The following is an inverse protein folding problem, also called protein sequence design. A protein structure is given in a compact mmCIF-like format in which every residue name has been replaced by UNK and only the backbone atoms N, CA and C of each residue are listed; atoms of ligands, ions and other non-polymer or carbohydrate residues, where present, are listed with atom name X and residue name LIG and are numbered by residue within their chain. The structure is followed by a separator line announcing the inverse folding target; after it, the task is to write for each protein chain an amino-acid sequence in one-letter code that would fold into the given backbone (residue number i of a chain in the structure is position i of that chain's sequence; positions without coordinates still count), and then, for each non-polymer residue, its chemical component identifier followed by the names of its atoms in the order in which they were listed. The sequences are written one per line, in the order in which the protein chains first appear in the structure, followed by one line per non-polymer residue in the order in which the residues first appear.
data_IF_577776092867
#
_entry.id   IF_577776092867
#
_cell.length_a   1.000
_cell.length_b   1.000
_cell.length_c   1.000
_cell.angle_alpha   90.00
_cell.angle_beta   90.00
_cell.angle_gamma   90.00
#
_symmetry.space_group_name_H-M   'P 1'
#
loop_
_entity.id
_entity.type
_entity.pdbx_description
1 polymer ?
#
# COMPACT_ATOMS: atom_id res chain seq x y z
N UNK A 1 43.78 -33.69 64.61
CA UNK A 1 43.39 -34.71 64.06
C UNK A 1 42.76 -34.85 62.88
N UNK A 2 42.79 -35.64 61.95
CA UNK A 2 42.61 -35.45 60.77
C UNK A 2 41.01 -35.16 60.23
N UNK A 3 41.05 -35.39 59.11
CA UNK A 3 39.56 -35.08 57.87
C UNK A 3 38.37 -34.57 57.56
N UNK A 4 38.49 -34.57 56.67
CA UNK A 4 38.12 -34.82 55.32
C UNK A 4 37.43 -33.89 54.04
N UNK A 5 38.30 -33.58 52.97
CA UNK A 5 37.79 -33.11 51.48
C UNK A 5 36.60 -33.56 51.12
N UNK A 6 35.59 -32.91 50.49
CA UNK A 6 35.00 -33.67 49.38
C UNK A 6 33.57 -32.86 49.26
N UNK A 7 33.39 -31.98 48.25
CA UNK A 7 31.82 -31.60 47.06
C UNK A 7 32.35 -30.53 46.70
N UNK A 8 33.10 -30.66 45.41
CA UNK A 8 32.73 -29.29 44.45
C UNK A 8 32.80 -29.91 43.14
N UNK A 9 31.88 -31.08 42.40
CA UNK A 9 31.59 -31.59 41.75
C UNK A 9 30.47 -31.64 40.65
N UNK A 10 29.26 -31.08 41.69
CA UNK A 10 27.91 -31.12 41.12
C UNK A 10 26.70 -30.14 40.94
N UNK A 11 27.88 -28.68 40.20
CA UNK A 11 27.25 -27.57 39.55
C UNK A 11 27.62 -27.71 38.52
N UNK A 12 28.62 -28.23 38.15
CA UNK A 12 29.14 -28.15 36.81
C UNK A 12 28.83 -29.28 35.84
N UNK A 13 27.72 -30.33 36.53
CA UNK A 13 26.93 -31.23 35.57
C UNK A 13 25.95 -30.66 34.70
N UNK A 14 24.73 -30.11 36.02
CA UNK A 14 23.52 -29.78 35.76
C UNK A 14 23.76 -28.12 34.41
N UNK A 15 24.99 -27.46 34.79
CA UNK A 15 24.95 -26.50 33.72
C UNK A 15 25.39 -27.02 32.50
N UNK A 16 26.43 -27.90 32.31
CA UNK A 16 26.82 -28.71 31.06
C UNK A 16 25.43 -29.52 30.67
N UNK A 17 24.49 -30.41 31.40
CA UNK A 17 24.02 -30.98 30.65
C UNK A 17 22.49 -29.85 30.04
N UNK A 18 22.52 -28.50 31.15
CA UNK A 18 21.12 -27.49 29.91
C UNK A 18 22.04 -26.93 29.10
N UNK A 19 23.20 -26.74 28.56
CA UNK A 19 23.86 -25.95 27.36
C UNK A 19 23.77 -26.96 26.48
N UNK A 20 24.43 -28.42 26.07
CA UNK A 20 24.22 -29.24 25.72
C UNK A 20 23.13 -29.90 25.00
N UNK A 21 21.84 -29.70 26.03
CA UNK A 21 20.34 -29.59 25.32
C UNK A 21 20.32 -28.71 24.66
N UNK A 22 20.24 -27.50 25.08
CA UNK A 22 20.34 -26.22 24.28
C UNK A 22 20.88 -25.99 23.09
N UNK A 23 22.22 -26.71 22.74
CA UNK A 23 22.99 -26.66 21.64
C UNK A 23 22.26 -28.02 20.73
N UNK A 24 22.21 -29.12 21.75
CA UNK A 24 21.58 -30.02 20.54
C UNK A 24 20.11 -29.84 20.03
N UNK A 25 19.13 -29.29 20.53
CA UNK A 25 18.29 -28.46 19.96
C UNK A 25 18.15 -27.77 18.83
N UNK A 26 19.27 -26.81 18.84
CA UNK A 26 19.53 -25.66 17.72
C UNK A 26 20.30 -26.39 16.96
N UNK A 27 21.38 -27.70 17.03
CA UNK A 27 21.65 -28.75 16.04
C UNK A 27 20.96 -29.39 14.92
N UNK A 28 19.73 -29.88 16.02
CA UNK A 28 18.62 -30.20 15.34
C UNK A 28 17.64 -30.23 14.48
N UNK A 29 17.52 -28.35 14.98
CA UNK A 29 16.99 -27.50 14.49
C UNK A 29 17.50 -27.11 13.10
N UNK A 30 18.73 -27.06 13.27
CA UNK A 30 19.29 -26.45 11.72
C UNK A 30 19.53 -28.05 10.87
N UNK A 31 19.23 -29.29 11.45
CA UNK A 31 19.46 -30.16 10.19
C UNK A 31 18.36 -30.58 10.04
N UNK A 32 17.22 -30.49 10.57
CA UNK A 32 15.50 -30.59 9.98
C UNK A 32 15.30 -29.02 9.09
N UNK A 33 16.26 -27.88 9.28
CA UNK A 33 16.12 -26.97 8.17
C UNK A 33 16.81 -27.25 6.98
N UNK A 34 17.98 -28.15 7.03
CA UNK A 34 18.83 -28.41 5.93
C UNK A 34 18.48 -29.62 5.40
N UNK A 35 17.49 -30.66 5.92
CA UNK A 35 17.10 -31.25 5.68
C UNK A 35 15.29 -31.16 4.54
N UNK A 36 14.68 -30.50 5.34
CA UNK A 36 13.68 -30.34 4.39
C UNK A 36 13.34 -28.43 3.79
N UNK A 37 14.26 -28.30 3.62
CA UNK A 37 14.90 -26.88 3.19
C UNK A 37 14.48 -26.95 1.72
N UNK A 38 14.47 -27.82 0.95
CA UNK A 38 13.68 -28.10 -0.39
C UNK A 38 11.65 -28.32 0.01
N UNK A 39 11.21 -28.34 0.96
CA UNK A 39 9.73 -28.57 0.73
C UNK A 39 9.43 -26.89 1.93
N UNK A 40 10.49 -26.25 2.11
CA UNK A 40 10.30 -24.67 2.10
C UNK A 40 10.49 -23.41 1.09
N UNK A 41 8.75 -22.96 0.89
CA UNK A 41 8.91 -22.26 -0.61
C UNK A 41 8.44 -21.14 -0.06
N UNK A 42 9.48 -19.81 -1.07
CA UNK A 42 9.13 -18.52 -0.57
C UNK A 42 7.47 -18.53 -1.69
N UNK A 43 6.37 -17.85 -0.61
CA UNK A 43 4.87 -17.79 -1.20
C UNK A 43 4.96 -16.33 -1.66
N UNK A 44 6.08 -15.29 -2.00
CA UNK A 44 5.72 -14.33 -3.15
C UNK A 44 6.09 -15.29 -4.46
N UNK A 45 7.07 -15.96 -4.76
CA UNK A 45 7.15 -16.98 -5.64
C UNK A 45 6.40 -17.97 -6.04
N UNK A 46 5.95 -18.61 -5.07
CA UNK A 46 4.87 -20.00 -5.41
C UNK A 46 3.39 -19.17 -5.91
N UNK A 47 3.04 -18.19 -5.35
CA UNK A 47 1.47 -17.66 -5.47
C UNK A 47 1.83 -16.64 -6.44
N UNK A 48 0.20 -16.73 -7.58
CA UNK A 48 0.39 -16.01 -8.90
C UNK A 48 -1.19 -15.53 -8.36
N UNK A 49 -1.51 -14.70 -9.13
CA UNK A 49 -2.91 -13.84 -9.34
C UNK A 49 -3.14 -14.01 -10.92
N UNK A 50 -4.78 -14.63 -11.39
CA UNK A 50 -4.59 -14.31 -12.73
C UNK A 50 -6.34 -13.43 -12.50
N UNK A 51 -6.95 -13.01 -13.45
CA UNK A 51 -8.17 -12.37 -13.81
C UNK A 51 -8.87 -12.53 -15.09
N UNK A 52 -9.90 -13.70 -15.15
CA UNK A 52 -10.58 -13.97 -16.72
C UNK A 52 -12.02 -13.81 -16.77
N UNK A 53 -12.53 -13.75 -17.75
CA UNK A 53 -13.97 -13.26 -18.05
C UNK A 53 -14.27 -14.80 -18.49
N UNK A 54 -13.59 -15.89 -19.04
CA UNK A 54 -14.30 -17.28 -19.47
C UNK A 54 -12.96 -18.06 -18.88
N UNK A 55 -13.89 -19.48 -18.65
CA UNK A 55 -13.31 -20.81 -18.40
C UNK A 55 -11.58 -20.85 -19.60
N UNK A 56 -12.26 -20.65 -20.99
CA UNK A 56 -11.20 -20.48 -21.94
C UNK A 56 -9.75 -19.63 -21.81
N UNK A 57 -10.00 -18.81 -21.33
CA UNK A 57 -8.95 -17.63 -20.91
C UNK A 57 -7.89 -18.34 -20.28
N UNK A 58 -8.28 -19.23 -19.17
CA UNK A 58 -7.57 -19.61 -17.56
C UNK A 58 -6.15 -20.26 -18.06
N UNK A 59 -6.09 -20.93 -19.03
CA UNK A 59 -5.00 -21.58 -19.16
C UNK A 59 -4.11 -20.62 -19.82
N UNK A 60 -4.27 -19.42 -20.50
CA UNK A 60 -3.53 -18.31 -21.27
C UNK A 60 -3.32 -16.90 -20.02
N UNK A 61 -3.90 -16.76 -19.42
CA UNK A 61 -3.97 -15.43 -18.13
C UNK A 61 -2.61 -15.58 -18.18
N UNK A 62 -2.24 -13.92 -18.37
CA UNK A 62 -1.35 -13.60 -17.34
C UNK A 62 -1.00 -13.83 -16.25
N UNK A 63 -0.20 -14.32 -15.65
CA UNK A 63 0.30 -14.72 -14.16
C UNK A 63 0.71 -13.43 -13.82
N UNK A 64 0.22 -12.63 -12.24
CA UNK A 64 0.70 -11.50 -12.13
C UNK A 64 0.80 -11.92 -9.92
N UNK A 65 2.17 -11.51 -9.70
CA UNK A 65 2.74 -12.23 -8.54
C UNK A 65 2.13 -10.90 -7.70
N UNK A 66 2.00 -11.62 -6.07
CA UNK A 66 1.49 -10.40 -5.04
C UNK A 66 2.89 -9.69 -4.72
N UNK A 67 3.15 -8.99 -3.94
CA UNK A 67 3.73 -7.91 -3.47
C UNK A 67 3.75 -8.35 -1.99
N UNK A 68 2.70 -8.79 -1.09
CA UNK A 68 2.99 -9.56 0.21
C UNK A 68 2.09 -10.34 0.08
N UNK A 69 2.65 -12.02 1.01
CA UNK A 69 1.29 -13.16 0.99
C UNK A 69 1.52 -13.33 2.65
N UNK A 70 1.95 -12.60 3.69
CA UNK A 70 2.44 -13.01 4.79
C UNK A 70 1.02 -12.61 5.35
N UNK A 71 0.10 -11.79 4.98
CA UNK A 71 -1.51 -11.99 5.65
C UNK A 71 -1.85 -13.53 5.33
N UNK A 72 -1.97 -14.33 4.26
CA UNK A 72 -1.89 -15.63 4.53
C UNK A 72 -1.27 -16.87 4.82
N UNK A 73 0.01 -16.57 4.84
CA UNK A 73 1.21 -17.63 5.31
C UNK A 73 2.26 -17.22 5.78
N UNK A 74 1.94 -15.83 7.13
CA UNK A 74 2.42 -15.23 8.33
C UNK A 74 4.02 -14.98 7.87
N UNK A 75 4.32 -14.45 8.87
CA UNK A 75 5.10 -13.70 9.22
C UNK A 75 6.25 -13.67 7.77
N UNK A 76 7.04 -14.70 7.89
CA UNK A 76 7.99 -15.03 7.35
C UNK A 76 7.84 -15.40 5.74
N UNK A 77 6.95 -14.94 5.01
CA UNK A 77 6.74 -15.34 3.77
C UNK A 77 6.70 -16.69 3.15
N UNK A 78 6.75 -17.89 3.59
CA UNK A 78 7.01 -18.95 3.19
C UNK A 78 5.80 -20.25 3.65
N UNK A 79 5.89 -20.96 2.80
CA UNK A 79 4.62 -22.34 2.43
C UNK A 79 5.35 -23.27 2.56
N UNK A 80 5.01 -24.22 3.56
CA UNK A 80 5.93 -25.21 3.90
C UNK A 80 4.95 -26.53 3.44
N UNK A 81 6.18 -27.84 3.18
CA UNK A 81 5.76 -29.03 2.43
C UNK A 81 5.76 -29.57 1.73
N UNK A 82 6.18 -28.64 0.65
CA UNK A 82 5.57 -28.86 -0.93
C UNK A 82 6.96 -28.45 -1.77
N UNK A 83 7.47 -29.45 -2.54
CA UNK A 83 8.16 -29.10 -3.70
C UNK A 83 7.74 -28.43 -4.45
N UNK A 84 8.40 -27.41 -5.81
CA UNK A 84 8.09 -27.04 -6.89
C UNK A 84 6.37 -26.66 -6.88
N UNK A 85 6.43 -25.93 -5.30
CA UNK A 85 5.24 -25.23 -5.23
C UNK A 85 4.36 -24.45 -6.02
N UNK A 86 3.75 -24.28 -6.67
CA UNK A 86 2.69 -23.51 -7.61
C UNK A 86 1.18 -23.31 -7.12
N UNK A 87 0.71 -22.43 -6.72
CA UNK A 87 -0.82 -21.97 -6.77
C UNK A 87 -0.91 -20.59 -7.44
N UNK A 88 -1.85 -21.12 -8.33
CA UNK A 88 -2.37 -19.56 -8.76
C UNK A 88 -4.18 -19.47 -8.49
N UNK A 89 -4.09 -18.45 -8.36
CA UNK A 89 -5.27 -17.85 -7.60
C UNK A 89 -6.58 -17.02 -8.83
N UNK A 90 -7.24 -17.53 -9.47
CA UNK A 90 -8.04 -17.34 -10.74
C UNK A 90 -8.93 -16.96 -9.98
N UNK A 91 -9.16 -15.04 -10.20
CA UNK A 91 -10.29 -14.32 -10.30
C UNK A 91 -11.55 -14.06 -11.25
N UNK A 92 -12.34 -14.18 -11.13
CA UNK A 92 -13.11 -13.86 -12.18
C UNK A 92 -13.12 -12.22 -12.57
N UNK A 93 -12.90 -12.02 -13.66
CA UNK A 93 -12.65 -10.16 -13.67
C UNK A 93 -13.83 -9.32 -13.50
N UNK A 94 -14.44 -9.63 -13.64
CA UNK A 94 -15.69 -8.28 -12.97
C UNK A 94 -16.05 -8.64 -11.46
N UNK A 95 -16.84 -9.71 -11.23
CA UNK A 95 -17.71 -10.14 -10.12
C UNK A 95 -16.51 -10.37 -9.06
N UNK A 96 -14.93 -10.82 -9.40
CA UNK A 96 -14.09 -11.08 -8.11
C UNK A 96 -14.08 -12.56 -7.65
N UNK A 97 -14.94 -13.15 -7.51
CA UNK A 97 -14.72 -14.55 -7.20
C UNK A 97 -13.39 -15.05 -7.49
N UNK A 98 -12.81 -16.17 -6.63
CA UNK A 98 -11.81 -16.66 -6.29
C UNK A 98 -11.81 -18.23 -6.36
N UNK A 99 -10.83 -18.82 -7.69
CA UNK A 99 -10.54 -20.47 -7.75
C UNK A 99 -9.04 -20.39 -7.43
N UNK A 100 -8.59 -21.43 -6.45
CA UNK A 100 -7.55 -21.33 -6.27
C UNK A 100 -6.88 -22.78 -6.78
N UNK A 101 -5.81 -22.65 -7.62
CA UNK A 101 -5.64 -24.09 -8.51
C UNK A 101 -3.90 -24.43 -7.75
N UNK A 102 -3.74 -25.50 -7.03
CA UNK A 102 -2.59 -25.69 -6.76
C UNK A 102 -1.68 -27.04 -7.17
N UNK A 103 -1.10 -26.62 -7.45
CA UNK A 103 0.26 -28.16 -7.99
C UNK A 103 1.68 -27.91 -7.52
N UNK A 104 2.20 -29.43 -7.34
CA UNK A 104 3.14 -29.38 -6.73
C UNK A 104 4.01 -30.93 -7.46
N UNK A 105 5.22 -30.96 -7.31
CA UNK A 105 5.89 -32.38 -7.36
C UNK A 105 6.23 -33.36 -6.44
N UNK A 106 6.06 -32.95 -4.87
CA UNK A 106 6.02 -33.91 -3.86
C UNK A 106 5.37 -32.80 -2.74
N UNK A 107 4.82 -33.83 -1.70
CA UNK A 107 4.20 -33.19 -0.88
C UNK A 107 5.62 -34.22 0.67
N UNK A 108 5.23 -33.62 1.38
CA UNK A 108 6.18 -33.75 2.74
C UNK A 108 5.50 -35.35 3.59
N UNK A 109 5.61 -36.21 3.72
CA UNK A 109 5.47 -37.36 4.05
C UNK A 109 4.85 -37.04 5.62
N UNK A 110 4.08 -36.87 6.58
CA UNK A 110 4.66 -36.70 8.06
C UNK A 110 5.23 -37.25 9.00
N UNK A 111 6.15 -37.19 9.88
CA UNK A 111 6.80 -37.75 10.43
C UNK A 111 6.43 -37.45 11.83
N UNK A 112 5.70 -36.36 12.23
CA UNK A 112 5.07 -36.15 13.19
C UNK A 112 3.72 -35.58 13.45
N UNK A 113 3.28 -35.75 14.54
CA UNK A 113 1.68 -34.79 14.26
C UNK A 113 2.01 -33.32 13.76
N UNK A 114 2.76 -32.53 14.23
CA UNK A 114 3.63 -31.23 14.55
C UNK A 114 4.57 -31.32 12.92
N UNK A 115 4.78 -31.80 12.02
CA UNK A 115 5.15 -31.73 11.09
C UNK A 115 4.12 -32.07 9.97
N UNK A 116 3.35 -31.05 9.30
CA UNK A 116 2.39 -31.48 8.38
C UNK A 116 2.57 -30.52 7.16
N UNK A 117 2.31 -30.56 6.22
CA UNK A 117 2.41 -29.37 4.96
C UNK A 117 1.18 -28.77 5.45
N UNK A 118 1.33 -27.19 4.94
CA UNK A 118 0.44 -25.88 4.69
C UNK A 118 -0.51 -26.69 4.12
N UNK A 119 -2.08 -26.15 4.83
CA UNK A 119 -3.48 -26.20 4.23
C UNK A 119 -3.22 -24.74 3.49
N UNK A 120 -3.02 -24.68 2.48
CA UNK A 120 -3.35 -23.51 1.86
C UNK A 120 -4.68 -23.16 1.35
N UNK A 121 -5.79 -24.04 1.06
CA UNK A 121 -6.85 -23.69 1.01
C UNK A 121 -7.65 -23.27 2.49
N UNK A 122 -7.18 -23.89 3.44
CA UNK A 122 -7.55 -23.12 4.59
C UNK A 122 -6.80 -22.23 4.90
N UNK A 123 -5.41 -21.88 4.78
CA UNK A 123 -4.85 -20.74 5.14
C UNK A 123 -5.62 -19.57 4.03
N UNK A 124 -5.99 -19.63 3.13
CA UNK A 124 -6.89 -18.74 2.35
C UNK A 124 -8.24 -18.53 2.46
N UNK A 125 -8.87 -19.37 3.27
CA UNK A 125 -10.43 -19.04 4.03
C UNK A 125 -10.30 -18.19 5.22
N UNK A 126 -9.05 -18.49 6.12
CA UNK A 126 -9.03 -17.97 7.36
C UNK A 126 -9.20 -16.66 7.20
N UNK A 127 -8.36 -16.14 5.95
CA UNK A 127 -7.76 -14.36 5.32
C UNK A 127 -9.59 -13.46 4.85
N UNK A 128 -10.43 -14.53 4.63
CA UNK A 128 -11.67 -13.96 4.11
C UNK A 128 -13.13 -13.93 5.79
N UNK A 129 -13.89 -12.63 5.30
CA UNK A 129 -15.03 -12.69 6.41
C UNK A 129 -16.00 -14.44 6.63
N UNK A 130 -16.08 -14.37 7.68
CA UNK A 130 -17.29 -15.94 7.82
C UNK A 130 -18.19 -15.64 7.31
N UNK A 131 -18.86 -14.45 7.11
CA UNK A 131 -20.20 -14.38 6.30
C UNK A 131 -19.56 -14.65 4.72
N UNK A 132 -18.68 -14.52 3.90
CA UNK A 132 -18.55 -14.57 2.89
C UNK A 132 -17.46 -15.68 2.43
N UNK A 133 -17.76 -16.33 2.86
CA UNK A 133 -17.11 -18.00 2.37
C UNK A 133 -17.45 -18.49 0.66
N UNK A 134 -18.46 -18.22 0.77
CA UNK A 134 -18.84 -18.38 -0.47
C UNK A 134 -17.95 -17.27 -1.96
N UNK A 135 -17.06 -17.03 -1.44
CA UNK A 135 -15.81 -16.31 -2.85
C UNK A 135 -14.94 -16.78 -2.94
N UNK A 136 -15.02 -17.75 -2.22
CA UNK A 136 -13.81 -19.21 -2.36
C UNK A 136 -14.55 -20.65 -3.03
N UNK A 137 -14.16 -20.51 -4.17
CA UNK A 137 -14.65 -21.38 -5.43
C UNK A 137 -13.98 -22.66 -4.83
N UNK A 138 -14.63 -23.83 -4.36
CA UNK A 138 -13.73 -25.05 -4.19
C UNK A 138 -13.62 -25.92 -4.93
N UNK A 139 -14.59 -25.61 -6.50
CA UNK A 139 -14.19 -26.65 -7.65
C UNK A 139 -14.20 -25.55 -8.81
N UNK A 140 -13.81 -26.31 -10.14
CA UNK A 140 -14.11 -25.66 -11.50
C UNK A 140 -15.27 -25.23 -11.63
N UNK A 141 -16.33 -26.43 -11.43
CA UNK A 141 -17.63 -26.39 -12.14
C UNK A 141 -18.42 -25.49 -11.56
N UNK A 142 -17.80 -24.66 -9.75
CA UNK A 142 -18.73 -23.51 -9.30
C UNK A 142 -17.56 -22.40 -9.69
N UNK A 143 -17.12 -22.21 -10.22
CA UNK A 143 -16.02 -21.36 -10.75
C UNK A 143 -16.87 -21.20 -11.97
N UNK A 144 -16.54 -21.88 -13.05
CA UNK A 144 -17.62 -21.70 -13.99
C UNK A 144 -18.89 -21.04 -14.13
N UNK A 145 -19.49 -21.63 -13.11
CA UNK A 145 -21.32 -21.18 -12.64
C UNK A 145 -21.10 -19.52 -12.83
N UNK A 146 -19.94 -19.07 -11.71
CA UNK A 146 -19.83 -17.46 -11.41
C UNK A 146 -18.83 -16.93 -12.72
N UNK A 147 -18.65 -17.42 -13.47
CA UNK A 147 -17.91 -16.74 -14.71
C UNK A 147 -19.23 -16.89 -15.67
N UNK A 148 -20.43 -17.87 -15.71
CA UNK A 148 -21.44 -17.17 -16.39
C UNK A 148 -22.37 -16.43 -15.85
N UNK A 149 -22.50 -16.60 -14.45
CA UNK A 149 -23.02 -15.58 -13.97
C UNK A 149 -22.41 -13.74 -13.77
N UNK A 150 -20.89 -13.90 -14.10
CA UNK A 150 -20.46 -12.49 -14.06
C UNK A 150 -20.51 -11.62 -15.54
N UNK A 151 -21.52 -12.51 -16.72
CA UNK A 151 -21.77 -11.85 -17.97
C UNK A 151 -23.01 -11.35 -18.03
N UNK A 152 -23.61 -10.83 -16.92
CA UNK A 152 -24.36 -10.25 -16.65
C UNK A 152 -24.34 -8.52 -15.36
N UNK A 153 -22.63 -9.03 -15.37
CA UNK A 153 -22.52 -7.75 -13.77
C UNK A 153 -22.70 -6.84 -14.75
N UNK A 154 -22.86 -5.81 -13.59
CA UNK A 154 -23.14 -4.34 -13.35
C UNK A 154 -22.71 -4.03 -12.90
N UNK A 155 -21.47 -2.60 -12.89
CA UNK A 155 -21.11 -1.92 -11.64
C UNK A 155 -22.11 -1.14 -10.78
N UNK A 156 -21.21 -1.43 -9.59
CA UNK A 156 -22.24 -0.59 -8.59
C UNK A 156 -22.05 0.84 -8.53
N UNK A 157 -23.46 1.54 -8.27
CA UNK A 157 -23.36 2.94 -8.11
C UNK A 157 -23.21 3.96 -9.12
N UNK A 158 -22.64 4.85 -8.75
CA UNK A 158 -22.83 5.94 -9.99
C UNK A 158 -21.85 6.27 -11.12
N UNK A 159 -21.70 5.83 -11.98
CA UNK A 159 -20.99 6.79 -13.13
C UNK A 159 -20.68 8.10 -12.75
N UNK A 160 -18.99 8.08 -12.33
CA UNK A 160 -18.88 9.85 -12.54
C UNK A 160 -18.11 10.05 -14.11
N UNK A 161 -17.13 9.76 -14.18
CA UNK A 161 -16.44 9.53 -15.73
C UNK A 161 -15.42 8.90 -16.33
N UNK A 162 -15.80 8.52 -17.71
CA UNK A 162 -14.78 7.94 -18.37
C UNK A 162 -13.75 8.84 -19.34
N UNK A 163 -12.61 7.88 -19.83
CA UNK A 163 -11.67 8.39 -20.35
C UNK A 163 -10.77 6.88 -21.28
N UNK A 164 -10.06 7.63 -21.49
CA UNK A 164 -9.59 6.31 -22.42
C UNK A 164 -7.81 6.84 -22.60
N UNK A 165 -6.95 5.72 -22.56
CA UNK A 165 -5.63 5.43 -22.71
C UNK A 165 -5.39 4.23 -23.13
N UNK A 166 -4.71 4.40 -24.40
CA UNK A 166 -3.89 3.45 -24.95
C UNK A 166 -4.97 2.49 -25.78
N UNK A 167 -6.10 3.02 -26.07
CA UNK A 167 -7.06 2.15 -26.29
C UNK A 167 -8.42 1.93 -25.68
N UNK A 168 -8.13 1.80 -24.29
CA UNK A 168 -8.88 0.71 -23.57
C UNK A 168 -10.04 2.00 -22.88
N UNK A 169 -11.15 2.21 -23.00
CA UNK A 169 -12.25 2.84 -22.30
C UNK A 169 -12.16 2.66 -21.06
N UNK A 170 -11.52 3.43 -19.67
CA UNK A 170 -12.21 3.22 -18.64
C UNK A 170 -13.32 4.17 -18.03
N UNK A 171 -13.89 3.55 -17.07
CA UNK A 171 -15.08 4.09 -15.79
C UNK A 171 -14.77 4.36 -14.65
N UNK A 172 -14.97 5.35 -14.12
CA UNK A 172 -15.11 5.51 -12.72
C UNK A 172 -16.31 5.86 -11.86
N UNK A 173 -16.84 4.51 -11.15
CA UNK A 173 -17.62 4.54 -10.39
C UNK A 173 -17.33 4.69 -8.94
N UNK A 174 -18.41 5.30 -8.68
CA UNK A 174 -18.89 5.69 -7.04
C UNK A 174 -19.79 4.84 -6.08
N UNK A 175 -19.76 4.56 -5.11
CA UNK A 175 -20.47 3.87 -4.62
C UNK A 175 -20.27 4.58 -2.63
N UNK A 176 -21.54 5.14 -2.06
CA UNK A 176 -21.66 5.50 -0.55
C UNK A 176 -22.82 5.13 0.04
N UNK A 177 -23.56 4.13 -0.72
CA UNK A 177 -24.60 3.60 0.09
C UNK A 177 -24.38 2.20 0.30
N UNK A 178 -24.45 1.52 1.12
CA UNK A 178 -24.31 0.27 1.61
C UNK A 178 -25.25 -0.65 1.39
N UNK A 179 -25.50 -1.58 0.64
CA UNK A 179 -26.32 -3.22 0.72
C UNK A 179 -26.00 -4.04 0.44
N UNK A 180 -26.83 -5.48 0.82
CA UNK A 180 -25.96 -6.57 1.24
C UNK A 180 -25.09 -7.44 0.06
N UNK A 181 -25.80 -7.14 -1.49
CA UNK A 181 -25.11 -7.42 -2.64
C UNK A 181 -24.00 -6.90 -2.95
N UNK A 182 -23.61 -5.25 -2.37
CA UNK A 182 -22.45 -4.38 -2.97
C UNK A 182 -21.46 -4.71 -1.64
N UNK A 183 -21.51 -5.21 -0.34
CA UNK A 183 -21.36 -5.46 0.73
C UNK A 183 -20.53 -7.10 0.60
N UNK A 184 -20.65 -7.93 -0.44
CA UNK A 184 -20.13 -9.33 -0.81
C UNK A 184 -19.60 -8.86 -2.01
N UNK A 185 -20.13 -7.55 -2.86
CA UNK A 185 -18.88 -7.62 -4.06
C UNK A 185 -17.53 -6.92 -3.47
N UNK A 186 -17.59 -5.63 -2.28
CA UNK A 186 -16.27 -5.08 -1.93
C UNK A 186 -15.96 -6.41 -1.14
N UNK A 187 -15.99 -6.73 -0.09
CA UNK A 187 -15.45 -8.05 0.27
C UNK A 187 -14.42 -9.02 -0.62
N UNK A 188 -15.31 -9.32 -1.97
CA UNK A 188 -14.30 -9.66 -2.75
C UNK A 188 -13.25 -8.87 -3.62
N UNK A 189 -13.50 -8.17 -3.72
CA UNK A 189 -12.60 -6.83 -4.08
C UNK A 189 -11.26 -6.83 -3.15
N UNK A 190 -12.25 -6.34 -1.86
CA UNK A 190 -10.59 -6.33 -0.71
C UNK A 190 -10.27 -7.13 -0.38
N UNK A 191 -9.96 -8.66 -1.22
CA UNK A 191 -8.91 -9.32 -1.03
C UNK A 191 -7.50 -9.31 -1.50
N UNK A 192 -7.87 -8.13 -2.32
CA UNK A 192 -6.82 -7.76 -3.52
C UNK A 192 -5.79 -6.82 -2.61
N UNK A 193 -6.38 -6.35 -1.80
CA UNK A 193 -5.51 -5.20 -0.65
C UNK A 193 -4.44 -6.37 -0.09
N UNK A 194 -4.58 -7.45 0.28
CA UNK A 194 -4.11 -8.51 0.94
C UNK A 194 -2.87 -8.97 0.55
N UNK A 195 -2.95 -8.62 -1.10
CA UNK A 195 -1.39 -9.09 -1.52
C UNK A 195 -0.79 -7.63 -1.92
N UNK A 196 -1.23 -6.44 -2.15
CA UNK A 196 -0.82 -5.96 -2.78
C UNK A 196 -0.50 -3.97 -1.72
N UNK A 197 -1.37 -4.05 -0.70
CA UNK A 197 -1.37 -3.13 0.44
C UNK A 197 -0.83 -3.08 1.84
N UNK A 198 0.49 -2.87 2.21
CA UNK A 198 1.48 -3.21 3.18
C UNK A 198 0.25 -3.01 4.32
N UNK A 199 -0.43 -4.00 5.25
CA UNK A 199 -0.90 -3.90 6.27
C UNK A 199 -2.39 -3.78 6.37
N UNK A 200 -2.85 -4.02 5.05
CA UNK A 200 -4.53 -4.16 4.68
C UNK A 200 -4.97 -4.19 5.91
N UNK A 201 -6.47 -4.05 5.80
CA UNK A 201 -7.33 -4.62 6.53
C UNK A 201 -9.14 -4.51 6.21
N UNK A 202 -9.92 -4.86 6.03
CA UNK A 202 -11.33 -4.40 5.45
C UNK A 202 -11.90 -3.66 5.94
N UNK A 203 -12.61 -2.99 4.99
CA UNK A 203 -13.39 -1.75 5.82
C UNK A 203 -14.63 -2.17 6.24
N UNK A 204 -15.42 -0.99 7.51
CA UNK A 204 -15.89 -1.65 8.37
C UNK A 204 -17.30 -0.73 7.55
N UNK A 205 -18.10 -2.63 6.63
CA UNK A 205 -19.27 -1.55 6.10
C UNK A 205 -20.98 -1.41 6.66
N UNK A 206 -20.49 -1.14 8.25
CA UNK A 206 -21.44 -0.45 8.70
C UNK A 206 -21.08 1.20 9.36
N UNK A 207 -19.77 1.59 8.66
CA UNK A 207 -19.64 3.05 9.19
C UNK A 207 -20.18 3.74 7.44
N UNK A 208 -20.97 4.48 7.86
CA UNK A 208 -21.59 5.51 6.65
C UNK A 208 -20.54 6.43 6.15
N UNK A 209 -19.38 6.60 6.65
CA UNK A 209 -18.65 7.41 6.32
C UNK A 209 -17.96 6.53 5.74
N UNK A 210 -17.79 5.37 5.16
CA UNK A 210 -17.20 4.69 4.25
C UNK A 210 -17.37 5.69 2.54
N UNK A 211 -16.55 5.63 1.72
CA UNK A 211 -16.90 6.12 0.42
C UNK A 211 -16.28 5.14 -0.46
N UNK A 212 -16.09 4.65 -1.79
CA UNK A 212 -15.68 3.43 -2.68
C UNK A 212 -15.71 4.11 -4.28
N UNK A 213 -14.64 3.82 -4.47
CA UNK A 213 -14.54 4.09 -5.78
C UNK A 213 -14.00 2.99 -6.54
N UNK A 214 -14.72 2.97 -7.70
CA UNK A 214 -14.09 1.84 -8.72
C UNK A 214 -13.91 2.35 -10.71
N UNK A 215 -12.66 1.81 -10.70
CA UNK A 215 -12.26 2.00 -11.74
C UNK A 215 -12.08 0.39 -12.62
N UNK A 216 -12.93 0.11 -13.48
CA UNK A 216 -13.33 -0.32 -14.66
C UNK A 216 -12.84 -0.39 -15.98
N UNK A 217 -12.48 -1.42 -16.77
CA UNK A 217 -12.20 -1.29 -18.16
C UNK A 217 -13.67 -1.61 -18.56
N UNK A 218 -14.04 -1.31 -20.12
CA UNK A 218 -14.97 -1.25 -20.36
C UNK A 218 -14.76 -1.91 -22.03
N UNK A 219 -15.67 -2.71 -22.03
CA UNK A 219 -15.82 -3.65 -23.57
C UNK A 219 -17.00 -3.59 -24.24
N UNK A 220 -16.86 -2.83 -25.27
CA UNK A 220 -18.21 -2.72 -26.44
C UNK A 220 -18.06 -4.03 -26.76
N UNK A 221 -19.36 -4.74 -26.68
CA UNK A 221 -19.80 -6.09 -27.99
C UNK A 221 -20.08 -5.56 -29.34
N UNK A 222 -20.23 -6.46 -30.49
CA UNK A 222 -20.99 -6.33 -31.31
C UNK A 222 -22.65 -6.17 -31.67
N UNK A 223 -22.88 -6.63 -30.70
CA UNK A 223 -24.49 -6.71 -30.12
C UNK A 223 -25.00 -5.37 -29.31
N UNK A 224 -24.25 -4.55 -29.27
CA UNK A 224 -24.32 -3.51 -28.75
C UNK A 224 -24.38 -3.53 -26.84
N UNK A 225 -24.12 -4.80 -26.66
CA UNK A 225 -23.86 -5.07 -25.09
C UNK A 225 -22.34 -4.52 -24.72
N UNK A 226 -22.63 -3.76 -22.97
CA UNK A 226 -20.98 -3.49 -22.75
C UNK A 226 -20.45 -4.30 -21.60
N UNK A 227 -19.77 -5.00 -21.63
CA UNK A 227 -19.30 -5.76 -20.22
C UNK A 227 -18.08 -5.36 -19.65
N UNK A 228 -17.97 -4.94 -18.40
CA UNK A 228 -16.25 -4.75 -17.53
C UNK A 228 -15.54 -5.77 -17.09
N UNK A 229 -14.31 -5.07 -16.60
CA UNK A 229 -13.31 -5.60 -15.79
C UNK A 229 -13.02 -4.74 -15.09
N UNK A 230 -12.90 -5.32 -13.52
CA UNK A 230 -11.99 -4.27 -12.69
C UNK A 230 -10.76 -4.10 -13.07
N UNK A 231 -10.38 -3.02 -12.93
CA UNK A 231 -9.15 -2.28 -13.33
C UNK A 231 -8.06 -1.94 -11.74
N UNK A 232 -9.55 -1.22 -10.71
CA UNK A 232 -8.70 -1.26 -9.66
C UNK A 232 -10.02 -0.48 -8.34
N UNK A 233 -9.80 -0.30 -7.47
CA UNK A 233 -10.60 0.44 -6.73
C UNK A 233 -9.89 1.30 -5.73
N UNK A 234 -11.02 2.17 -5.03
CA UNK A 234 -10.06 3.15 -3.69
C UNK A 234 -11.39 3.02 -2.50
N UNK A 235 -10.86 3.47 -1.77
CA UNK A 235 -11.83 3.26 -0.10
C UNK A 235 -11.28 4.55 0.73
N UNK A 236 -12.20 5.31 0.60
CA UNK A 236 -11.95 6.42 1.57
C UNK A 236 -13.27 6.61 2.72
N UNK A 237 -12.43 7.15 3.87
CA UNK A 237 -13.07 7.72 5.23
C UNK A 237 -13.20 9.31 4.96
N UNK A 238 -14.75 9.68 5.21
CA UNK A 238 -15.24 10.79 5.28
C UNK A 238 -15.39 11.42 6.86
N UNK A 239 -13.78 11.87 7.46
CA UNK A 239 -13.95 12.05 8.64
C UNK A 239 -14.56 13.45 9.26
N UNK A 240 -15.02 13.75 9.95
CA UNK A 240 -15.71 14.91 10.46
C UNK A 240 -14.66 15.92 11.21
N UNK A 241 -14.74 16.98 10.72
CA UNK A 241 -13.52 18.26 10.49
C UNK A 241 -14.62 19.38 11.21
N UNK A 242 -14.55 19.34 12.51
CA UNK A 242 -15.17 20.61 13.50
C UNK A 242 -14.85 21.82 12.75
N UNK A 243 -16.27 22.36 12.63
CA UNK A 243 -17.65 22.34 13.43
C UNK A 243 -18.51 21.97 12.19
N UNK A 244 -18.25 21.81 11.05
CA UNK A 244 -19.12 21.00 9.77
C UNK A 244 -18.40 20.62 8.60
N UNK A 245 -17.03 20.81 8.64
CA UNK A 245 -16.57 19.79 7.56
C UNK A 245 -16.17 18.85 7.61
N UNK A 246 -15.54 18.02 6.23
CA UNK A 246 -15.25 16.89 6.07
C UNK A 246 -13.65 17.00 6.00
N UNK A 247 -13.27 16.14 6.30
CA UNK A 247 -11.37 15.62 5.66
C UNK A 247 -11.51 14.42 4.78
N UNK A 248 -12.43 13.91 3.77
CA UNK A 248 -11.59 12.37 3.26
C UNK A 248 -10.68 12.16 3.68
N UNK A 249 -10.09 11.03 3.82
CA UNK A 249 -8.64 10.06 4.24
C UNK A 249 -9.20 9.19 3.23
N UNK A 250 -8.16 9.04 2.02
CA UNK A 250 -7.74 7.90 1.00
C UNK A 250 -7.46 6.90 2.13
N UNK A 251 -7.98 5.73 2.59
CA UNK A 251 -7.13 4.32 3.27
C UNK A 251 -6.83 3.66 2.57
N UNK A 252 -7.72 3.24 1.50
CA UNK A 252 -6.89 2.06 0.14
C UNK A 252 -7.08 2.61 -0.86
N UNK A 253 -6.35 2.63 -2.20
CA UNK A 253 -5.92 2.79 -3.55
C UNK A 253 -5.21 1.69 -3.90
N UNK A 254 -5.57 1.34 -5.08
CA UNK A 254 -5.42 -0.19 -5.79
C UNK A 254 -5.56 0.02 -7.22
N UNK A 255 -4.32 -0.16 -7.75
CA UNK A 255 -4.74 -0.63 -9.26
C UNK A 255 -4.25 -2.23 -9.71
N UNK A 256 -4.68 -3.19 -10.24
CA UNK A 256 -4.61 -4.01 -10.79
C UNK A 256 -3.11 -4.12 -12.05
N UNK A 257 -2.08 -5.14 -11.73
CA UNK A 257 -1.03 -5.03 -11.93
C UNK A 257 -0.48 -4.77 -13.80
N UNK A 258 -1.62 -5.40 -14.69
CA UNK A 258 -1.99 -5.15 -16.09
C UNK A 258 -2.38 -3.94 -16.49
N UNK A 259 -2.96 -2.57 -15.09
CA UNK A 259 -3.10 -1.49 -15.45
C UNK A 259 -2.04 -0.33 -14.85
N UNK A 260 -0.79 -0.85 -14.51
CA UNK A 260 0.05 -0.12 -13.77
C UNK A 260 0.97 0.72 -15.68
N UNK A 261 1.65 1.50 -15.12
CA UNK A 261 2.71 2.00 -16.67
C UNK A 261 1.83 3.28 -17.54
N UNK A 262 0.66 3.22 -17.27
CA UNK A 262 -0.25 3.40 -18.61
C UNK A 262 -0.50 5.07 -17.78
N UNK A 263 -0.33 5.52 -16.92
CA UNK A 263 -0.98 7.24 -16.90
C UNK A 263 -2.14 6.54 -16.29
N UNK A 264 -3.07 5.24 -15.72
CA UNK A 264 -4.65 5.36 -15.89
C UNK A 264 -4.39 5.77 -14.25
N UNK A 265 -3.74 5.66 -13.33
CA UNK A 265 -3.43 5.85 -11.67
C UNK A 265 -3.69 6.83 -11.38
N UNK A 266 -2.63 8.20 -12.50
CA UNK A 266 -3.14 9.52 -11.74
C UNK A 266 -4.59 9.54 -12.45
N UNK A 267 -5.06 9.52 -13.54
CA UNK A 267 -6.45 9.93 -13.91
C UNK A 267 -7.82 9.07 -12.89
N UNK A 268 -7.70 8.07 -12.72
CA UNK A 268 -8.19 7.93 -11.47
C UNK A 268 -8.30 8.49 -9.86
N UNK A 269 -6.98 8.58 -9.64
CA UNK A 269 -6.85 9.47 -8.62
C UNK A 269 -7.45 11.34 -8.83
N UNK A 270 -7.37 11.77 -10.45
CA UNK A 270 -8.09 12.86 -10.57
C UNK A 270 -9.42 12.98 -10.43
N UNK A 271 -9.95 12.02 -10.97
CA UNK A 271 -11.22 11.87 -10.92
C UNK A 271 -12.18 11.61 -9.85
N UNK A 272 -11.51 11.33 -8.32
CA UNK A 272 -11.76 10.68 -6.92
C UNK A 272 -11.23 12.67 -6.43
N UNK A 273 -10.52 13.18 -6.88
CA UNK A 273 -10.44 14.76 -6.37
C UNK A 273 -11.60 15.61 -6.92
N UNK A 274 -11.61 15.27 -8.49
CA UNK A 274 -13.09 16.04 -8.99
C UNK A 274 -14.19 15.96 -8.22
N UNK A 275 -14.58 14.59 -8.24
CA UNK A 275 -15.44 14.11 -6.94
C UNK A 275 -15.92 15.28 -6.36
N UNK A 276 -14.78 14.83 -5.15
CA UNK A 276 -14.40 15.26 -4.17
C UNK A 276 -14.25 16.86 -3.43
N UNK A 277 -13.69 17.48 -5.06
CA UNK A 277 -13.82 19.04 -4.93
C UNK A 277 -15.16 20.06 -4.77
N UNK A 278 -16.19 19.12 -5.56
CA UNK A 278 -17.39 19.95 -6.04
C UNK A 278 -18.02 19.86 -4.45
N UNK A 279 -17.70 18.61 -3.19
CA UNK A 279 -18.22 18.82 -2.21
C UNK A 279 -17.83 20.49 -1.07
N UNK A 280 -18.80 21.16 -0.98
CA UNK A 280 -18.34 22.37 0.17
C UNK A 280 -17.79 21.90 1.56
N UNK A 281 -18.24 20.75 1.81
CA UNK A 281 -17.90 20.45 3.41
C UNK A 281 -16.36 20.02 2.87
N UNK A 282 -15.84 19.96 2.11
CA UNK A 282 -14.42 19.39 2.13
C UNK A 282 -13.60 20.38 2.45
N UNK A 283 -13.02 20.37 3.50
CA UNK A 283 -11.90 20.86 3.68
C UNK A 283 -10.56 20.72 2.40
N UNK A 284 -9.97 19.69 3.35
CA UNK A 284 -9.04 19.48 2.10
C UNK A 284 -8.81 17.65 2.17
N UNK A 285 -7.97 17.13 1.48
CA UNK A 285 -7.77 15.81 1.08
C UNK A 285 -6.85 15.12 1.62
N UNK A 286 -6.68 13.95 2.32
CA UNK A 286 -5.63 13.32 2.99
C UNK A 286 -5.60 11.47 2.63
N UNK A 287 -4.09 11.34 3.08
CA UNK A 287 -4.18 9.67 2.61
C UNK A 287 -3.75 9.45 4.23
N UNK A 288 -3.92 7.77 4.21
CA UNK A 288 -3.85 7.18 5.40
C UNK A 288 -2.20 6.72 4.94
N UNK A 289 -0.94 6.94 5.82
CA UNK A 289 0.12 6.26 5.79
C UNK A 289 0.41 5.80 4.13
N UNK A 290 0.72 6.84 3.59
CA UNK A 290 0.90 6.57 1.91
C UNK A 290 1.96 6.16 1.49
N UNK A 291 1.79 5.04 0.54
CA UNK A 291 2.84 4.30 0.08
C UNK A 291 3.84 5.50 -0.82
N UNK A 292 5.11 4.88 -1.05
CA UNK A 292 5.93 5.79 -2.45
C UNK A 292 5.19 6.11 -3.41
N UNK A 293 4.92 5.30 -4.34
CA UNK A 293 3.87 5.24 -5.29
C UNK A 293 3.07 6.06 -5.52
N UNK A 294 2.46 5.62 -4.62
CA UNK A 294 1.00 6.90 -4.51
C UNK A 294 1.49 8.45 -4.27
N UNK A 295 2.75 8.30 -3.33
CA UNK A 295 2.93 9.98 -2.87
C UNK A 295 3.32 10.61 -4.18
N UNK A 296 4.33 9.44 -5.38
CA UNK A 296 4.93 9.88 -6.53
C UNK A 296 3.75 10.15 -7.42
N UNK A 297 2.28 9.33 -7.31
CA UNK A 297 1.35 9.85 -8.35
C UNK A 297 0.43 10.96 -7.82
N UNK A 298 0.11 11.17 -6.29
CA UNK A 298 -0.45 11.95 -5.84
C UNK A 298 0.74 13.83 -5.62
N UNK A 299 1.45 13.77 -6.63
CA UNK A 299 2.50 14.92 -6.15
C UNK A 299 2.53 15.15 -7.62
N UNK A 300 2.83 14.25 -8.55
CA UNK A 300 2.23 14.25 -9.92
C UNK A 300 1.01 14.98 -10.22
N UNK A 301 -0.33 14.46 -10.33
CA UNK A 301 -1.58 15.06 -10.10
C UNK A 301 -1.57 16.75 -9.54
N UNK A 302 -1.33 16.77 -8.47
CA UNK A 302 -1.17 17.70 -7.57
C UNK A 302 -0.70 18.94 -8.26
N UNK A 303 0.57 18.39 -9.06
CA UNK A 303 1.88 19.72 -9.81
C UNK A 303 1.09 19.64 -10.52
N UNK A 304 0.39 18.91 -11.68
CA UNK A 304 -0.14 19.57 -13.08
C UNK A 304 -1.56 19.95 -13.12
N UNK A 305 -2.05 19.84 -12.06
CA UNK A 305 -3.76 21.00 -11.09
C UNK A 305 -3.01 22.55 -10.97
N UNK A 306 -1.73 22.54 -10.02
CA UNK A 306 -1.39 23.50 -9.41
C UNK A 306 -0.82 24.26 -10.76
N UNK A 307 -0.46 23.83 -11.18
CA UNK A 307 0.70 24.41 -12.61
C UNK A 307 -0.34 25.38 -13.28
N UNK A 308 -1.81 24.91 -13.45
CA UNK A 308 -2.40 26.14 -14.03
C UNK A 308 -3.18 27.53 -12.91
N UNK A 309 -2.37 27.35 -11.79
CA UNK A 309 -3.00 28.14 -11.45
C UNK A 309 -1.38 29.32 -11.20
N UNK A 310 -2.21 30.46 -11.58
CA UNK A 310 -1.11 32.16 -11.38
C UNK A 310 0.10 31.99 -10.25
N UNK A 311 -0.63 31.68 -9.35
CA UNK A 311 0.35 31.86 -7.92
C UNK A 311 1.46 30.76 -7.98
N UNK A 312 1.45 29.51 -8.79
CA UNK A 312 2.25 28.79 -9.16
C UNK A 312 3.08 28.87 -10.97
N UNK A 313 2.70 30.29 -10.77
CA UNK A 313 3.64 30.52 -12.43
C UNK A 313 5.45 30.50 -11.57
N UNK A 314 6.18 30.39 -12.95
CA UNK A 314 7.57 30.42 -12.63
C UNK A 314 8.29 31.75 -11.83
N UNK A 315 7.69 32.91 -12.28
CA UNK A 315 8.26 34.04 -11.63
C UNK A 315 7.68 34.56 -10.21
N UNK A 316 6.65 33.19 -9.65
CA UNK A 316 6.31 33.35 -7.81
C UNK A 316 6.73 32.45 -7.73
N UNK A 317 7.25 31.22 -8.20
CA UNK A 317 7.51 30.08 -7.60
C UNK A 317 9.33 30.59 -7.40
N UNK A 318 10.16 31.57 -7.97
CA UNK A 318 11.51 31.55 -7.42
C UNK A 318 11.55 33.03 -6.12
N UNK A 319 10.24 33.75 -5.70
CA UNK A 319 9.85 34.07 -4.51
C UNK A 319 9.50 33.74 -3.24
N UNK A 320 9.58 32.49 -3.20
CA UNK A 320 9.89 31.47 -2.20
C UNK A 320 8.19 30.91 -2.08
N UNK A 321 7.87 30.28 -1.18
CA UNK A 321 6.75 29.39 -0.59
C UNK A 321 6.02 30.22 -0.06
N UNK A 322 4.68 30.89 -0.48
CA UNK A 322 3.76 32.01 0.17
C UNK A 322 2.68 31.57 0.36
N UNK A 323 1.72 32.39 1.38
CA UNK A 323 0.31 32.01 1.60
C UNK A 323 -0.71 31.89 0.55
N UNK A 324 -0.71 32.77 -0.26
CA UNK A 324 -1.25 32.50 -1.77
C UNK A 324 -1.31 31.51 -2.52
N UNK A 325 -0.34 30.64 -2.96
CA UNK A 325 -0.03 29.74 -3.00
C UNK A 325 -0.65 28.62 -1.91
N UNK A 326 -0.82 28.55 -0.81
CA UNK A 326 -1.16 27.95 0.16
C UNK A 326 -2.58 27.82 -0.22
N UNK A 327 -3.30 28.96 -0.03
CA UNK A 327 -4.47 29.22 -0.22
C UNK A 327 -5.34 29.23 -1.26
N UNK A 328 -4.61 29.59 -2.68
CA UNK A 328 -5.36 28.87 -4.47
C UNK A 328 -5.20 27.41 -4.16
N UNK A 329 -4.25 26.68 -3.98
CA UNK A 329 -3.98 25.27 -3.71
C UNK A 329 -4.90 24.64 -3.22
N UNK A 330 -5.21 24.85 -1.81
CA UNK A 330 -6.49 24.53 -0.36
C UNK A 330 -7.83 24.85 -1.44
N UNK A 331 -8.33 26.26 -1.75
CA UNK A 331 -9.41 26.81 -2.17
C UNK A 331 -9.75 26.01 -3.48
N UNK A 332 -8.52 26.04 -4.62
CA UNK A 332 -9.15 25.11 -5.56
C UNK A 332 -9.53 23.51 -6.14
N UNK A 333 -8.04 23.36 -4.92
CA UNK A 333 -7.76 21.40 -5.41
C UNK A 333 -7.89 20.95 -3.73
N UNK A 334 -8.00 21.27 -3.12
CA UNK A 334 -8.69 20.80 -1.57
C UNK A 334 -7.16 19.88 -0.90
N UNK A 335 -6.09 21.04 -1.58
CA UNK A 335 -4.67 20.44 -1.20
C UNK A 335 -4.43 21.33 0.04
N UNK A 336 -4.25 20.58 0.99
CA UNK A 336 -3.59 20.77 2.26
C UNK A 336 -2.68 20.92 2.65
N UNK A 337 -2.50 22.58 3.37
CA UNK A 337 -0.75 23.04 3.14
C UNK A 337 0.45 22.38 3.32
N UNK A 338 0.74 20.92 4.03
CA UNK A 338 1.96 20.50 3.44
C UNK A 338 2.15 19.66 2.31
N UNK A 339 0.94 19.30 1.08
CA UNK A 339 0.87 18.78 0.30
C UNK A 339 1.20 20.39 -0.69
N UNK A 340 0.63 21.74 -0.37
CA UNK A 340 0.65 22.49 -1.42
C UNK A 340 2.53 23.04 -1.47
N UNK A 341 2.70 23.08 -0.13
CA UNK A 341 4.33 23.05 0.15
C UNK A 341 5.44 22.05 -0.58
N UNK A 342 5.06 21.12 -0.83
CA UNK A 342 5.85 19.65 -2.00
C UNK A 342 5.49 20.32 -3.31
N UNK A 343 4.71 20.42 -3.72
CA UNK A 343 4.55 20.89 -4.95
C UNK A 343 4.40 21.96 -5.06
N UNK A 344 4.91 23.53 -4.71
CA UNK A 344 5.86 24.44 -4.90
C UNK A 344 7.57 23.96 -4.76
N UNK A 345 7.94 23.56 -4.07
CA UNK A 345 9.27 22.52 -3.91
C UNK A 345 9.82 21.94 -5.60
N UNK A 346 8.74 21.02 -5.65
CA UNK A 346 8.96 19.97 -7.26
C UNK A 346 8.37 21.19 -8.57
N UNK A 347 7.21 22.25 -8.58
CA UNK A 347 7.38 22.94 -9.62
C UNK A 347 8.44 24.22 -9.41
N UNK A 348 9.03 24.81 -8.37
CA UNK A 348 10.23 25.41 -8.39
C UNK A 348 11.38 24.96 -8.97
N UNK A 349 11.92 23.28 -8.63
CA UNK A 349 12.66 22.73 -8.56
C UNK A 349 12.44 22.61 -10.45
N UNK A 350 11.76 22.30 -11.09
CA UNK A 350 11.04 22.13 -12.39
C UNK A 350 11.55 23.46 -13.60
N UNK A 351 11.47 24.61 -12.72
CA UNK A 351 12.01 25.44 -13.31
C UNK A 351 13.03 26.22 -13.11
N UNK A 352 13.95 25.97 -12.47
CA UNK A 352 15.65 25.61 -12.15
C UNK A 352 16.34 25.39 -13.52
N UNK A 353 17.01 26.65 -13.93
CA UNK A 353 18.03 26.19 -15.13
C UNK A 353 18.88 24.92 -14.35
N UNK A 354 19.37 24.26 -15.34
CA UNK A 354 20.70 23.15 -15.22
C UNK A 354 21.96 23.93 -14.85
N UNK A 355 21.75 25.24 -15.79
CA UNK A 355 22.91 25.84 -15.56
C UNK A 355 23.34 26.81 -14.14
N UNK A 356 21.94 27.03 -13.67
CA UNK A 356 21.78 28.87 -12.30
C UNK A 356 22.36 27.75 -11.26
N UNK A 357 23.66 27.69 -10.74
CA UNK A 357 24.08 27.01 -9.30
C UNK A 357 23.52 28.12 -8.08
N UNK A 358 23.38 29.47 -8.38
CA UNK A 358 22.70 30.45 -7.51
C UNK A 358 21.43 29.67 -6.99
N UNK A 359 20.72 29.74 -8.56
CA UNK A 359 19.13 29.20 -7.77
C UNK A 359 18.72 27.97 -6.85
N UNK A 360 19.87 26.78 -7.78
CA UNK A 360 20.17 25.77 -7.50
C UNK A 360 20.60 25.91 -5.77
N UNK A 361 20.82 26.73 -5.07
CA UNK A 361 21.57 26.60 -3.66
C UNK A 361 20.72 26.99 -3.14
N UNK A 362 19.98 28.47 -3.65
CA UNK A 362 18.95 28.72 -2.68
C UNK A 362 17.70 27.54 -2.61
N UNK A 363 17.45 27.14 -3.66
CA UNK A 363 16.54 25.82 -3.39
C UNK A 363 16.90 24.89 -2.41
N UNK A 364 17.99 24.16 -2.54
CA UNK A 364 18.37 23.49 -1.44
C UNK A 364 18.10 24.01 0.04
N UNK A 365 18.69 25.52 0.01
CA UNK A 365 18.28 26.04 1.77
C UNK A 365 17.42 26.24 1.85
N UNK A 366 16.26 26.29 1.26
CA UNK A 366 14.93 26.53 1.74
C UNK A 366 14.48 25.00 1.68
N UNK A 367 14.62 23.96 0.96
CA UNK A 367 14.08 22.72 1.53
C UNK A 367 14.54 21.96 2.49
N UNK A 368 15.83 22.34 3.11
CA UNK A 368 16.33 21.85 4.21
C UNK A 368 16.04 22.92 5.45
N UNK A 369 15.80 23.75 5.11
CA UNK A 369 15.36 24.54 6.48
C UNK A 369 13.53 24.57 6.65
N UNK A 370 13.26 23.60 5.94
CA UNK A 370 12.22 23.02 6.14
C UNK A 370 12.05 21.93 6.88
N UNK A 371 13.06 20.86 5.79
CA UNK A 371 13.16 19.90 6.81
C UNK A 371 13.78 19.33 8.01
N UNK A 372 14.66 20.57 8.59
CA UNK A 372 14.96 21.13 9.77
C UNK A 372 14.14 21.03 10.83
N UNK A 373 12.48 21.80 10.55
CA UNK A 373 11.61 22.14 11.69
C UNK A 373 11.12 20.72 12.23
N UNK A 374 11.08 19.39 12.08
CA UNK A 374 10.79 18.19 13.17
C UNK A 374 11.69 18.54 14.04
N UNK A 375 13.18 18.64 13.84
CA UNK A 375 14.27 18.23 14.63
C UNK A 375 14.15 19.67 15.78
N UNK A 376 13.60 20.45 15.48
CA UNK A 376 13.93 21.67 16.41
C UNK A 376 12.55 21.68 17.34
N UNK A 377 13.00 21.16 18.44
CA UNK A 377 12.24 21.23 19.78
C UNK A 377 11.81 22.22 19.99
N UNK A 378 10.99 22.85 20.57
CA UNK A 378 10.27 24.38 21.00
C UNK A 378 10.97 24.33 22.48
N UNK A 379 10.99 25.68 22.86
CA UNK A 379 11.26 25.70 24.27
C UNK A 379 10.13 24.84 25.60
N UNK A 380 8.75 24.86 24.57
CA UNK A 380 7.58 24.78 25.49
C UNK A 380 7.28 23.30 25.23
N UNK A 381 8.15 22.56 24.46
CA UNK A 381 8.66 20.88 24.67
C UNK A 381 9.33 20.64 25.20
N UNK A 382 10.45 21.02 25.91
CA UNK A 382 11.67 21.13 26.95
C UNK A 382 11.04 21.41 28.13
N UNK A 383 10.10 22.71 28.26
CA UNK A 383 9.87 22.91 30.04
C UNK A 383 8.38 21.95 29.90
N UNK A 384 7.79 21.15 29.00
CA UNK A 384 7.21 19.92 29.45
C UNK A 384 7.88 18.77 29.73
N UNK A 385 8.96 18.44 28.90
CA UNK A 385 9.53 17.39 29.48
C UNK A 385 10.48 17.45 30.85
N UNK A 386 10.88 18.57 31.02
CA UNK A 386 11.02 19.39 32.35
C UNK A 386 10.29 19.36 33.38
N UNK A 387 9.34 19.01 33.14
CA UNK A 387 8.31 19.61 34.15
C UNK A 387 7.36 18.09 34.43
N UNK A 388 7.50 16.76 33.66
CA UNK A 388 7.23 15.61 33.61
C UNK A 388 8.06 14.27 34.18
N UNK A 389 9.42 14.73 33.62
CA UNK A 389 10.58 13.28 33.24
C UNK A 389 11.23 13.60 34.79
N UNK A 390 11.71 12.78 35.46
CA UNK A 390 12.72 12.95 36.17
C UNK A 390 14.10 13.34 35.68
N UNK A 391 15.05 13.18 36.84
CA UNK A 391 16.51 13.69 36.19
C UNK A 391 16.82 12.23 35.16
N UNK A 392 16.96 11.64 35.37
CA UNK A 392 17.52 10.44 34.94
C UNK A 392 16.53 10.08 33.55
N UNK A 393 15.63 10.46 33.25
CA UNK A 393 14.97 10.24 31.91
C UNK A 393 14.91 11.29 31.05
N UNK A 394 15.29 12.50 31.94
CA UNK A 394 15.39 13.72 31.37
C UNK A 394 17.14 13.55 30.89
N UNK A 395 17.78 12.97 31.86
CA UNK A 395 18.96 12.91 30.98
C UNK A 395 19.03 11.64 30.10
N UNK A 396 18.42 10.64 29.54
CA UNK A 396 18.34 9.67 28.87
C UNK A 396 17.36 10.41 27.51
N UNK A 397 16.67 11.23 27.36
CA UNK A 397 16.12 11.93 26.57
C UNK A 397 17.10 13.14 25.87
N UNK A 398 17.78 13.68 26.72
CA UNK A 398 19.06 14.40 26.39
C UNK A 398 19.77 13.45 25.69
N UNK A 399 20.62 12.25 26.36
CA UNK A 399 21.75 11.60 25.69
C UNK A 399 20.82 11.04 24.54
N UNK A 400 19.86 10.63 24.17
CA UNK A 400 19.07 10.41 23.01
C UNK A 400 19.10 11.23 21.76
N UNK A 401 19.03 12.32 22.02
CA UNK A 401 19.48 13.51 20.78
C UNK A 401 20.75 13.18 20.03
N UNK A 402 20.09 13.02 18.99
CA UNK A 402 21.23 13.01 17.41
C UNK A 402 22.59 14.52 17.84
N UNK A 403 23.47 13.95 17.59
CA UNK A 403 24.79 15.29 17.72
C UNK A 403 24.63 15.68 16.22
N UNK A 404 25.40 17.13 16.53
CA UNK A 404 25.00 17.92 15.29
C UNK A 404 25.49 17.44 13.96
N UNK A 405 26.23 16.47 14.44
CA UNK A 405 26.55 15.91 12.91
C UNK A 405 25.95 14.74 12.27
N UNK A 406 25.67 14.27 13.08
CA UNK A 406 24.37 12.90 13.14
C UNK A 406 22.91 13.85 12.24
N UNK A 407 22.67 15.17 13.00
CA UNK A 407 21.71 15.89 12.45
C UNK A 407 22.13 16.40 11.08
N UNK A 408 23.28 17.24 10.79
CA UNK A 408 23.33 17.34 9.47
C UNK A 408 23.63 16.16 8.30
N UNK A 409 23.79 15.10 8.27
CA UNK A 409 24.15 13.89 7.69
C UNK A 409 22.74 12.97 7.25
N UNK A 410 21.83 12.90 8.38
CA UNK A 410 20.35 13.22 8.36
C UNK A 410 19.65 13.71 7.46
N UNK A 411 19.95 15.27 7.34
CA UNK A 411 19.45 16.20 6.95
C UNK A 411 19.52 16.50 5.14
N UNK A 412 21.05 16.02 5.43
CA UNK A 412 21.66 15.75 4.11
C UNK A 412 20.76 14.75 3.09
N UNK A 413 21.11 13.25 4.11
CA UNK A 413 20.19 12.28 3.40
C UNK A 413 18.62 12.20 3.02
N UNK A 414 17.68 13.10 3.71
CA UNK A 414 16.57 13.17 3.77
C UNK A 414 16.31 14.48 2.01
N UNK A 415 17.25 15.56 2.32
CA UNK A 415 17.19 16.05 1.17
C UNK A 415 17.41 15.46 -0.50
N UNK A 416 18.36 14.71 0.11
CA UNK A 416 18.78 13.79 -1.41
C UNK A 416 17.68 13.21 -1.76
N UNK A 417 16.68 12.01 -0.71
CA UNK A 417 15.37 11.40 -0.96
C UNK A 417 14.66 12.12 -1.62
N UNK A 418 14.00 13.25 -0.54
CA UNK A 418 13.18 14.13 -1.45
C UNK A 418 13.40 14.62 -3.01
N UNK A 419 14.82 14.76 -3.17
CA UNK A 419 15.14 15.48 -4.62
C UNK A 419 15.11 14.44 -5.28
N UNK A 420 15.39 12.79 -5.20
CA UNK A 420 15.05 11.75 -5.82
C UNK A 420 13.69 11.63 -6.01
N UNK A 421 12.78 11.70 -5.32
CA UNK A 421 11.67 12.02 -5.76
C UNK A 421 10.97 12.76 -6.50
N UNK A 422 11.28 13.87 -6.44
CA UNK A 422 10.56 15.07 -7.02
C UNK A 422 11.69 15.04 -8.12
N UNK A 423 12.44 14.37 -8.66
CA UNK A 423 12.97 14.17 -10.10
C UNK A 423 12.24 13.32 -11.24
N UNK A 424 11.46 12.41 -9.90
CA UNK A 424 10.80 11.45 -10.59
C UNK A 424 9.67 11.84 -11.19
N UNK A 425 8.78 12.75 -10.54
CA UNK A 425 7.67 13.74 -10.43
C UNK A 425 7.99 14.70 -11.67
N UNK A 426 9.06 15.35 -11.68
CA UNK A 426 9.52 15.96 -12.81
C UNK A 426 9.35 15.63 -14.14
N UNK A 427 10.00 14.51 -14.30
CA UNK A 427 10.27 13.17 -15.61
C UNK A 427 8.99 12.91 -16.33
N UNK A 428 7.81 12.88 -15.35
CA UNK A 428 6.90 12.61 -15.73
C UNK A 428 6.09 14.01 -15.87
N UNK A 429 5.99 15.17 -15.52
CA UNK A 429 5.43 16.26 -15.80
C UNK A 429 5.97 16.74 -17.52
N UNK A 430 6.91 16.58 -17.40
CA UNK A 430 8.00 16.35 -18.95
C UNK A 430 7.49 15.91 -19.98
N UNK A 431 7.61 14.27 -19.54
CA UNK A 431 6.96 13.30 -20.50
C UNK A 431 5.29 13.49 -20.80
N UNK A 432 4.65 13.84 -20.16
CA UNK A 432 3.06 13.74 -20.11
C UNK A 432 2.11 15.29 -19.76
N UNK A 433 2.93 16.48 -20.23
CA UNK A 433 2.25 17.97 -19.69
C UNK A 433 0.94 18.08 -20.25
N UNK A 434 0.16 16.99 -21.25
CA UNK A 434 -1.04 17.47 -21.59
C UNK A 434 -1.61 15.73 -21.39
N UNK A 435 -1.38 14.82 -19.79
CA UNK A 435 -2.58 13.79 -19.64
C UNK A 435 -3.28 13.95 -18.88
#
# INVERSE_FOLDING_TARGET
MRQSLGRATNGLVESREFFDTSVSVRIAMSNIKEKYADFLVDGAQAVSLTFVFDMSEVALAQRHHPDYVYQHFGENETIFGYKDLNVVIHYTDASMYIYPEISYTAEITSFTAEFKADNIIQKLSEQLPAEQMEMLCQTSAIFKSRLDDQKKFLPYGQLLSKFIVSSRELQVWMVNESSPEFNAYLARVQTLALWYIEAAQYTDNNDPRWQHYFLYESFKKDDGTSRVALAGYASLVRFYNYPDKIRPRIAQILLLPHYHGAGIGARFLKAIYNDLIQDPKVIDITAEVPAESFITTRDYVNCSNCSTLKEFHADNLKKGFTEEMKNAALLRFKINPKQARRVYEILRLHHIGIRDEKAMEEYRLDVKKRLEKPFKRSERDWRKLSSVLDEYEYSAVVASQMSMEQKIAKLEQLYEEELAAYRTVIKRLINFANG
#
